data_IF_592119329494
#
_entry.id   IF_592119329494
#
_cell.length_a   1.000
_cell.length_b   1.000
_cell.length_c   1.000
_cell.angle_alpha   90.00
_cell.angle_beta   90.00
_cell.angle_gamma   90.00
#
_symmetry.space_group_name_H-M   'P 1'
#
loop_
_entity.id
_entity.type
_entity.pdbx_description
1 polymer ?
#
# COMPACT_ATOMS: atom_id res chain seq x y z
N UNK A 1 3.71 16.18 12.29
CA UNK A 1 4.31 14.61 12.06
C UNK A 1 4.77 14.81 10.46
N UNK A 2 5.54 15.03 9.89
CA UNK A 2 6.07 15.12 8.55
C UNK A 2 5.67 14.03 7.49
N UNK A 3 5.89 13.03 7.83
CA UNK A 3 5.65 11.49 7.00
C UNK A 3 4.45 11.21 7.14
N UNK A 4 3.42 12.05 8.49
CA UNK A 4 2.15 11.72 7.93
C UNK A 4 1.65 12.86 6.77
N UNK A 5 2.12 13.61 7.31
CA UNK A 5 1.49 14.76 6.27
C UNK A 5 2.02 14.90 4.62
N UNK A 6 3.39 14.28 4.61
CA UNK A 6 3.54 13.54 2.92
C UNK A 6 2.96 12.61 2.62
N UNK A 7 2.63 11.93 3.24
CA UNK A 7 1.71 10.09 2.89
C UNK A 7 0.28 10.80 2.13
N UNK A 8 -0.28 11.47 3.78
CA UNK A 8 -1.74 12.59 3.10
C UNK A 8 -1.80 12.92 2.05
N UNK A 9 -0.82 14.16 1.28
CA UNK A 9 -0.51 14.49 0.56
C UNK A 9 -0.21 13.69 -0.84
N UNK A 10 0.21 12.67 -0.96
CA UNK A 10 0.67 12.07 -1.57
C UNK A 10 -0.03 11.27 -1.96
N UNK A 11 -1.05 10.88 -0.78
CA UNK A 11 -2.56 9.68 -1.57
C UNK A 11 -3.69 10.80 -2.05
N UNK A 12 -3.60 11.54 -1.85
CA UNK A 12 -4.35 12.73 -2.36
C UNK A 12 -4.01 13.10 -3.88
N UNK A 13 -3.20 13.53 -3.88
CA UNK A 13 -2.49 13.50 -5.58
C UNK A 13 -2.70 12.01 -6.48
N UNK A 14 -2.60 11.08 -6.16
CA UNK A 14 -3.01 9.73 -6.17
C UNK A 14 -4.76 9.59 -6.63
N UNK A 15 -4.92 9.90 -5.38
CA UNK A 15 -7.05 9.36 -5.74
C UNK A 15 -7.16 8.28 -4.95
N UNK A 16 -5.85 8.42 -3.62
CA UNK A 16 -6.35 7.35 -3.02
C UNK A 16 -6.53 7.36 -1.58
N UNK A 17 -6.80 8.53 -1.37
CA UNK A 17 -7.31 8.89 0.42
C UNK A 17 -8.53 8.20 0.98
N UNK A 18 -9.24 8.32 0.13
CA UNK A 18 -10.91 7.46 0.20
C UNK A 18 -10.72 6.16 0.43
N UNK A 19 -9.84 5.25 0.14
CA UNK A 19 -9.78 4.25 -0.13
C UNK A 19 -8.81 3.66 1.05
N UNK A 20 -8.35 4.69 2.11
CA UNK A 20 -7.15 4.03 2.88
C UNK A 20 -7.73 4.39 4.54
N UNK A 21 -8.08 3.17 4.97
CA UNK A 21 -8.81 2.82 6.45
C UNK A 21 -7.92 3.69 7.60
N UNK A 22 -6.57 3.06 8.12
CA UNK A 22 -5.81 2.84 9.12
C UNK A 22 -4.55 3.02 8.53
N UNK A 23 -3.75 4.29 9.74
CA UNK A 23 -2.49 3.91 9.08
C UNK A 23 -1.06 4.14 10.21
N UNK A 24 -0.21 2.74 10.36
CA UNK A 24 0.17 2.47 11.29
C UNK A 24 1.50 3.47 10.66
N UNK A 25 2.21 4.25 11.72
CA UNK A 25 3.92 4.93 11.52
C UNK A 25 4.60 4.07 12.85
N UNK A 26 4.13 3.23 13.53
CA UNK A 26 5.23 2.96 14.00
C UNK A 26 6.39 2.25 13.97
N UNK A 27 6.51 1.89 12.63
CA UNK A 27 7.38 1.14 12.24
C UNK A 27 8.65 2.01 11.43
N UNK A 28 10.01 2.21 12.23
CA UNK A 28 10.91 3.28 12.03
C UNK A 28 11.38 3.47 10.08
N UNK A 29 11.23 2.17 9.02
CA UNK A 29 11.97 2.20 7.61
C UNK A 29 10.70 2.00 7.07
N UNK A 30 9.45 1.43 7.42
CA UNK A 30 7.90 1.55 6.25
C UNK A 30 6.66 1.86 6.52
N UNK A 31 5.77 2.13 6.53
CA UNK A 31 4.55 2.66 6.57
C UNK A 31 3.66 1.43 6.45
N UNK A 32 2.74 1.14 7.56
CA UNK A 32 1.69 0.02 7.34
C UNK A 32 0.57 0.71 7.21
N UNK A 33 -0.59 0.68 6.06
CA UNK A 33 -1.97 0.74 5.58
C UNK A 33 -2.62 0.31 5.55
N UNK A 34 -4.06 0.20 5.83
CA UNK A 34 -5.50 -0.49 5.24
C UNK A 34 -5.59 -0.06 3.84
N UNK A 35 -5.92 -0.81 2.99
CA UNK A 35 -6.26 -0.22 1.78
C UNK A 35 -7.13 -1.07 1.26
N UNK A 36 -8.45 -0.26 0.67
CA UNK A 36 -9.68 -0.91 0.59
C UNK A 36 -10.53 -1.91 1.78
N UNK A 37 -9.98 -1.85 2.69
CA UNK A 37 -10.16 -2.62 3.50
C UNK A 37 -9.91 -4.17 3.68
N UNK A 38 -9.16 -4.31 2.73
CA UNK A 38 -8.83 -5.56 2.06
C UNK A 38 -7.59 -5.98 2.04
N UNK A 39 -6.49 -5.03 1.96
CA UNK A 39 -5.35 -4.98 1.99
C UNK A 39 -4.09 -4.21 3.00
N UNK A 40 -3.56 -5.48 3.64
CA UNK A 40 -2.09 -4.22 4.36
C UNK A 40 -1.46 -3.74 3.27
N UNK A 41 -1.00 -2.55 3.31
CA UNK A 41 0.02 -2.11 2.01
C UNK A 41 1.18 -1.87 2.95
N UNK A 42 2.36 -2.11 2.78
CA UNK A 42 3.66 -1.56 3.23
C UNK A 42 4.52 -1.06 2.32
N UNK A 43 4.71 0.33 2.77
CA UNK A 43 4.73 1.18 1.93
C UNK A 43 6.63 1.74 2.68
N UNK A 44 7.92 1.94 1.68
CA UNK A 44 9.19 1.84 2.09
C UNK A 44 9.20 3.18 2.37
N UNK A 45 9.88 4.25 3.33
CA UNK A 45 10.32 5.22 3.36
C UNK A 45 11.30 5.77 2.66
N UNK A 46 11.86 5.18 2.69
CA UNK A 46 13.22 5.33 1.72
C UNK A 46 13.13 5.68 0.12
N UNK A 47 11.63 5.51 -0.82
CA UNK A 47 11.31 5.44 -1.89
C UNK A 47 10.80 6.66 -1.90
N UNK A 48 10.37 7.09 -2.84
CA UNK A 48 9.35 8.05 -3.55
C UNK A 48 8.02 7.44 -3.33
N UNK A 49 7.33 8.25 -2.28
CA UNK A 49 5.60 7.80 -2.20
C UNK A 49 5.07 8.16 -3.27
N UNK A 50 5.28 8.75 -4.21
CA UNK A 50 4.37 8.47 -4.99
C UNK A 50 4.55 7.68 -6.43
N UNK A 51 5.60 7.36 -6.50
CA UNK A 51 5.91 6.10 -6.94
C UNK A 51 5.24 4.58 -6.50
N UNK A 52 5.48 4.83 -4.90
CA UNK A 52 5.56 3.94 -4.44
C UNK A 52 3.82 3.71 -4.51
N UNK A 53 2.95 4.30 -4.09
CA UNK A 53 1.65 4.45 -4.03
C UNK A 53 0.85 4.23 -5.96
N UNK A 54 1.89 4.73 -7.10
CA UNK A 54 1.19 3.81 -8.26
C UNK A 54 1.12 2.73 -8.66
N UNK A 55 2.72 2.20 -7.83
CA UNK A 55 2.72 1.00 -7.72
C UNK A 55 1.66 0.10 -6.82
N UNK A 56 1.51 0.45 -5.80
CA UNK A 56 0.22 0.16 -5.10
C UNK A 56 -0.96 -0.04 -6.15
N UNK A 57 -1.34 0.54 -6.19
CA UNK A 57 -2.10 0.93 -7.40
C UNK A 57 -2.78 -0.06 -8.42
N UNK A 58 -1.50 -0.08 -9.07
CA UNK A 58 -1.54 -1.13 -9.98
C UNK A 58 -1.39 -2.38 -9.74
N UNK A 59 -0.47 -3.11 -8.59
CA UNK A 59 -0.32 -4.12 -8.40
C UNK A 59 -1.68 -4.66 -7.29
N UNK A 60 -2.48 -3.81 -6.54
CA UNK A 60 -3.99 -4.14 -6.19
C UNK A 60 -4.76 -4.67 -7.23
N UNK A 61 -4.94 -3.71 -8.21
CA UNK A 61 -5.83 -3.87 -9.12
C UNK A 61 -5.62 -5.37 -10.62
N UNK A 62 -4.26 -5.36 -10.26
CA UNK A 62 -3.95 -6.88 -11.17
C UNK A 62 -4.42 -7.92 -9.99
N UNK A 63 -4.00 -7.69 -8.83
CA UNK A 63 -4.33 -9.14 -8.10
C UNK A 63 -6.17 -9.47 -7.59
N UNK A 64 -6.59 -7.88 -7.78
CA UNK A 64 -7.99 -8.36 -8.22
C UNK A 64 -8.83 -8.66 -9.25
N UNK A 65 -7.71 -8.26 -10.56
CA UNK A 65 -8.26 -8.80 -12.08
C UNK A 65 -8.22 -10.29 -11.93
N UNK A 66 -7.08 -10.58 -11.31
CA UNK A 66 -6.38 -12.08 -11.08
C UNK A 66 -7.07 -13.60 -10.16
N UNK A 67 -7.19 -12.58 -9.04
CA UNK A 67 -7.82 -13.51 -7.85
C UNK A 67 -9.31 -13.22 -7.45
N UNK A 68 -10.05 -12.38 -8.07
CA UNK A 68 -11.45 -11.30 -8.17
C UNK A 68 -11.52 -10.81 -7.04
N UNK A 69 -12.48 -10.04 -6.68
CA UNK A 69 -12.83 -8.57 -5.71
C UNK A 69 -12.84 -8.75 -4.58
N UNK A 70 -12.50 -10.37 -4.21
CA UNK A 70 -12.07 -10.84 -2.78
C UNK A 70 -11.14 -11.10 -2.35
N UNK A 71 -10.17 -10.83 -2.85
CA UNK A 71 -8.94 -10.70 -2.98
C UNK A 71 -8.34 -9.93 -1.56
N UNK A 72 -7.71 -10.49 -0.48
CA UNK A 72 -7.41 -9.78 0.60
C UNK A 72 -5.88 -10.21 0.58
N UNK A 73 -5.19 -9.54 1.68
CA UNK A 73 -3.86 -10.27 1.79
C UNK A 73 -3.35 -8.69 2.37
N UNK A 74 -2.11 -9.08 2.34
CA UNK A 74 -0.33 -8.18 2.62
C UNK A 74 -0.03 -7.94 1.19
N UNK A 75 0.08 -6.29 0.62
CA UNK A 75 0.59 -6.48 -0.21
C UNK A 75 2.36 -5.25 0.34
N UNK A 76 3.23 -5.98 -0.09
CA UNK A 76 4.43 -5.62 0.41
C UNK A 76 5.12 -4.92 -0.28
N UNK A 77 5.72 -3.45 -0.64
CA UNK A 77 6.47 -2.48 -1.53
C UNK A 77 7.70 -2.68 -0.84
N UNK A 78 8.19 -3.19 0.15
CA UNK A 78 9.51 -3.17 1.51
C UNK A 78 10.82 -3.93 0.79
N UNK A 79 10.27 -5.20 -0.42
CA UNK A 79 10.92 -6.31 -0.94
C UNK A 79 11.82 -5.22 -1.73
N UNK A 80 13.27 -6.02 -1.85
CA UNK A 80 13.91 -5.21 -2.96
C UNK A 80 14.14 -6.05 -4.04
N UNK A 81 13.43 -7.29 -4.22
CA UNK A 81 13.67 -7.81 -5.33
C UNK A 81 12.51 -7.77 -6.17
N UNK A 82 11.64 -6.89 -5.88
CA UNK A 82 10.01 -7.28 -6.87
C UNK A 82 9.78 -5.66 -6.00
N UNK A 83 9.21 -4.89 -7.12
CA UNK A 83 8.23 -3.84 -7.09
C UNK A 83 6.84 -3.87 -5.86
N UNK A 84 6.86 -5.23 -5.67
CA UNK A 84 4.87 -5.53 -4.96
C UNK A 84 5.00 -6.78 -4.85
N UNK A 85 5.25 -7.37 -4.00
CA UNK A 85 4.99 -8.66 -3.41
C UNK A 85 3.66 -8.71 -2.44
N UNK A 86 2.80 -10.31 -3.03
CA UNK A 86 1.37 -9.89 -2.39
C UNK A 86 1.59 -11.33 -1.75
N UNK A 87 1.03 -11.62 -0.96
CA UNK A 87 0.36 -12.80 0.25
C UNK A 87 -0.93 -12.67 0.42
N UNK A 88 -1.09 -13.55 0.58
CA UNK A 88 -3.13 -13.77 0.63
C UNK A 88 -3.11 -14.19 2.06
N UNK A 89 -4.47 -13.37 2.37
CA UNK A 89 -4.75 -13.76 3.71
C UNK A 89 -5.34 -15.58 3.62
N UNK A 90 -4.70 -15.88 4.80
CA UNK A 90 -5.42 -17.02 4.75
C UNK A 90 -6.46 -17.63 5.49
N UNK A 91 -7.31 -18.21 4.24
CA UNK A 91 -8.72 -18.23 4.32
C UNK A 91 -9.11 -19.25 5.22
#
# INVERSE_FOLDING_TARGET
LETLKKLLSALERAGMLEQVGSIDLTHSTWISMVYRERFEARIPLDKDLDHSLGVLALAVEDTVQTRGEQAAGIMDLTQEEYDAAFTPASG
#
